data_IF_669864426623
#
_entry.id   IF_669864426623
#
_cell.length_a   1.000
_cell.length_b   1.000
_cell.length_c   1.000
_cell.angle_alpha   90.00
_cell.angle_beta   90.00
_cell.angle_gamma   90.00
#
_symmetry.space_group_name_H-M   'P 1'
#
loop_
_entity.id
_entity.type
_entity.pdbx_description
1 polymer ?
#
# COMPACT_ATOMS: atom_id res chain seq x y z
N UNK A 1 29.57 16.92 9.38
CA UNK A 1 28.37 16.93 8.49
C UNK A 1 28.07 15.49 8.15
N UNK A 2 28.41 14.45 7.98
CA UNK A 2 28.20 13.27 7.24
C UNK A 2 27.10 12.14 7.99
N UNK A 3 27.78 12.35 8.78
CA UNK A 3 27.08 11.37 10.05
C UNK A 3 25.85 11.98 9.95
N UNK A 4 25.39 13.37 10.61
CA UNK A 4 24.41 13.85 10.84
C UNK A 4 23.22 13.84 9.59
N UNK A 5 24.15 13.63 8.47
CA UNK A 5 23.39 13.86 7.14
C UNK A 5 22.80 12.38 6.75
N UNK A 6 23.31 11.34 7.67
CA UNK A 6 22.92 9.67 7.21
C UNK A 6 21.72 9.27 8.32
N UNK A 7 22.36 10.12 9.62
CA UNK A 7 21.12 9.97 10.43
C UNK A 7 19.63 10.23 10.17
N UNK A 8 19.49 11.64 9.69
CA UNK A 8 18.36 11.87 8.92
C UNK A 8 17.54 11.07 7.71
N UNK A 9 18.52 10.55 6.70
CA UNK A 9 17.88 10.16 5.67
C UNK A 9 17.38 8.59 6.51
N UNK A 10 18.33 8.18 7.51
CA UNK A 10 17.73 6.87 8.10
C UNK A 10 15.92 7.29 8.77
N UNK A 11 16.23 8.09 9.44
CA UNK A 11 14.91 8.53 10.40
C UNK A 11 13.67 8.93 9.17
N UNK A 12 14.12 9.39 7.84
CA UNK A 12 13.10 9.89 6.92
C UNK A 12 13.00 8.71 6.16
N UNK A 13 13.99 7.78 6.04
CA UNK A 13 13.03 6.30 5.40
C UNK A 13 12.04 5.50 6.41
N UNK A 14 12.97 5.50 7.59
CA UNK A 14 12.14 4.65 8.77
C UNK A 14 10.33 4.92 8.71
N UNK A 15 10.24 6.49 8.79
CA UNK A 15 9.14 7.46 8.74
C UNK A 15 8.10 6.86 7.37
N UNK A 16 9.13 6.66 6.13
CA UNK A 16 8.25 6.20 4.89
C UNK A 16 7.73 5.01 4.68
N UNK A 17 8.79 4.22 5.37
CA UNK A 17 8.32 2.44 5.60
C UNK A 17 6.92 2.43 6.68
N UNK A 18 7.43 2.92 7.77
CA UNK A 18 6.22 3.37 8.88
C UNK A 18 5.23 3.32 8.17
N UNK A 19 5.09 4.46 6.97
CA UNK A 19 3.64 4.92 6.69
C UNK A 19 2.99 3.74 5.31
N UNK A 20 3.92 3.38 5.13
CA UNK A 20 3.65 2.49 4.06
C UNK A 20 3.07 0.82 4.77
N UNK A 21 3.66 0.79 5.61
CA UNK A 21 3.23 -0.45 6.86
C UNK A 21 1.56 0.01 7.21
N UNK A 22 1.52 1.49 7.29
CA UNK A 22 -0.16 1.74 8.16
C UNK A 22 -0.52 1.46 6.28
N UNK A 23 -0.45 2.52 5.32
CA UNK A 23 -1.48 2.33 4.29
C UNK A 23 -1.40 0.95 3.60
N UNK A 24 -1.26 0.07 3.61
CA UNK A 24 -0.81 -2.11 3.80
C UNK A 24 -2.00 -1.84 4.28
N UNK A 25 -1.79 -1.72 5.82
CA UNK A 25 -3.02 -1.99 6.84
C UNK A 25 -4.01 -1.99 6.54
N UNK A 26 -4.28 -0.80 5.91
CA UNK A 26 -5.40 -0.06 5.87
C UNK A 26 -6.12 -0.55 4.49
N UNK A 27 -5.25 -0.94 3.66
CA UNK A 27 -6.38 -1.72 2.43
C UNK A 27 -6.45 -2.95 2.94
N UNK A 28 -6.44 -3.79 3.41
CA UNK A 28 -6.36 -5.11 4.58
C UNK A 28 -7.18 -4.93 5.64
N UNK A 29 -7.68 -3.84 5.96
CA UNK A 29 -9.15 -3.35 6.52
C UNK A 29 -10.13 -3.16 6.30
N UNK A 30 -9.79 -2.82 4.46
CA UNK A 30 -11.32 -2.68 4.04
C UNK A 30 -12.61 -3.34 3.83
N UNK A 31 -13.71 -3.59 4.13
CA UNK A 31 -14.79 -4.22 3.52
C UNK A 31 -14.59 -4.85 2.14
N UNK A 32 -15.46 -5.47 1.39
CA UNK A 32 -15.52 -6.23 0.36
C UNK A 32 -15.69 -5.24 -0.53
N UNK A 33 -16.96 -5.07 -0.74
CA UNK A 33 -17.18 -3.25 -1.30
C UNK A 33 -15.99 -2.17 -1.56
N UNK A 34 -15.45 -1.92 -0.95
CA UNK A 34 -15.00 -1.06 -0.89
C UNK A 34 -13.55 -1.50 -1.11
N UNK A 35 -12.98 -2.77 -1.33
CA UNK A 35 -11.72 -3.21 -2.14
C UNK A 35 -11.97 -3.34 -3.45
N UNK A 36 -13.42 -4.13 -3.53
CA UNK A 36 -14.02 -4.33 -5.10
C UNK A 36 -13.43 -2.70 -5.64
N UNK A 37 -14.25 -1.58 -5.01
CA UNK A 37 -14.38 -0.61 -5.72
C UNK A 37 -12.84 0.28 -6.13
N UNK A 38 -11.68 -0.12 -4.78
CA UNK A 38 -10.36 0.49 -4.85
C UNK A 38 -9.60 -0.32 -5.81
N UNK A 39 -10.06 -1.88 -6.14
CA UNK A 39 -9.42 -2.57 -7.03
C UNK A 39 -9.84 -1.81 -8.87
N UNK A 40 -11.16 -1.44 -8.37
CA UNK A 40 -11.67 -0.92 -10.00
C UNK A 40 -11.01 0.84 -10.27
N UNK A 41 -11.00 1.67 -8.69
CA UNK A 41 -9.96 2.73 -9.64
C UNK A 41 -9.33 2.93 -10.29
N UNK A 42 -8.46 1.59 -9.68
CA UNK A 42 -7.00 1.30 -9.99
C UNK A 42 -7.16 0.33 -11.32
N UNK A 43 -7.63 0.05 -11.71
CA UNK A 43 -7.89 -1.13 -12.47
C UNK A 43 -7.17 -0.88 -14.06
N UNK A 44 -7.37 0.63 -14.65
CA UNK A 44 -6.66 0.73 -15.50
C UNK A 44 -5.06 1.50 -15.69
N UNK A 45 -5.03 1.41 -16.52
CA UNK A 45 -3.19 1.82 -16.79
C UNK A 45 -1.88 0.70 -16.07
N UNK A 46 -0.72 0.90 -15.70
CA UNK A 46 0.25 0.64 -15.17
C UNK A 46 0.01 0.33 -13.87
N UNK A 47 0.43 -1.27 -13.86
CA UNK A 47 0.45 -1.49 -12.07
C UNK A 47 0.87 -0.52 -10.90
N UNK A 48 0.06 0.00 -10.30
CA UNK A 48 0.44 0.69 -9.28
C UNK A 48 0.32 -0.24 -7.88
N UNK A 49 1.63 0.05 -6.69
CA UNK A 49 1.46 -0.51 -5.69
C UNK A 49 -0.16 -0.62 -5.14
N UNK A 50 -1.04 0.41 -5.19
CA UNK A 50 -2.50 0.36 -4.52
C UNK A 50 -2.90 -1.31 -4.93
N UNK A 51 -3.39 -1.16 -6.51
CA UNK A 51 -3.57 -2.42 -7.50
C UNK A 51 -2.96 -3.85 -7.23
N UNK A 52 -1.83 -4.01 -6.83
CA UNK A 52 -1.33 -5.00 -6.53
C UNK A 52 -1.30 -5.04 -4.74
N UNK A 53 -1.09 -4.14 -3.48
CA UNK A 53 -2.20 -4.54 -2.46
C UNK A 53 -3.80 -5.47 -2.96
N UNK A 54 -4.52 -4.42 -3.40
CA UNK A 54 -6.13 -4.55 -3.88
C UNK A 54 -6.00 -5.86 -4.54
N UNK A 55 -5.49 -6.18 -5.27
CA UNK A 55 -5.55 -7.16 -5.73
C UNK A 55 -4.87 -8.63 -4.63
N UNK A 56 -3.99 -8.85 -4.14
CA UNK A 56 -3.92 -9.84 -3.46
C UNK A 56 -4.59 -9.61 -2.40
N UNK A 57 -5.22 -8.87 -1.58
CA UNK A 57 -5.98 -8.99 -0.33
C UNK A 57 -7.62 -9.62 -1.13
N UNK A 58 -7.62 -9.39 -2.52
CA UNK A 58 -8.90 -9.81 -2.79
C UNK A 58 -8.57 -11.52 -3.37
N UNK A 59 -7.41 -11.59 -3.71
CA UNK A 59 -6.52 -13.11 -3.56
C UNK A 59 -7.43 -13.88 -2.62
N UNK A 60 -6.71 -13.38 -1.33
CA UNK A 60 -6.77 -14.08 -0.07
C UNK A 60 -8.26 -14.00 0.38
N UNK A 61 -8.55 -13.14 -0.19
CA UNK A 61 -10.28 -13.30 0.29
C UNK A 61 -11.38 -14.16 -0.39
N UNK A 62 -10.63 -14.81 -1.60
CA UNK A 62 -11.86 -15.10 -3.18
C UNK A 62 -12.45 -14.00 -3.11
N UNK A 63 -12.14 -12.70 -3.64
CA UNK A 63 -12.94 -12.08 -4.29
C UNK A 63 -12.82 -12.08 -5.85
N UNK A 64 -13.43 -11.27 -6.59
CA UNK A 64 -13.45 -10.98 -7.83
C UNK A 64 -14.38 -10.09 -8.20
N UNK A 65 -13.79 -9.36 -9.24
CA UNK A 65 -14.52 -7.95 -9.91
C UNK A 65 -15.44 -8.55 -10.97
#
# INVERSE_FOLDING_TARGET
MLKIRTKRQGMVTARALDRLVAVEASVNALGDEDLLDLADIFAAGEATPLREMAQAEMRRRALSL
#
